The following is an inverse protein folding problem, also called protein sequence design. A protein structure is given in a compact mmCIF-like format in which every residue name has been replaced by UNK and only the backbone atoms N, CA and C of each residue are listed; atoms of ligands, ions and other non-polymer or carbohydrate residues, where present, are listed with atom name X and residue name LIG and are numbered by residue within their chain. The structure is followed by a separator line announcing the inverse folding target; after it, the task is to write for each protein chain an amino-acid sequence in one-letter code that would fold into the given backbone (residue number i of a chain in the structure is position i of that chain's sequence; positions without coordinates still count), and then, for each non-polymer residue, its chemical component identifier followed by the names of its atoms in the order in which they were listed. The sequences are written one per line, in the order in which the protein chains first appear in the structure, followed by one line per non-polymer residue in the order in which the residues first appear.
data_IF_122096038847
#
_entry.id   IF_122096038847
#
_cell.length_a   1.000
_cell.length_b   1.000
_cell.length_c   1.000
_cell.angle_alpha   90.00
_cell.angle_beta   90.00
_cell.angle_gamma   90.00
#
_symmetry.space_group_name_H-M   'P 1'
#
loop_
_entity.id
_entity.type
_entity.pdbx_description
1 polymer ?
#
# COMPACT_ATOMS: atom_id res chain seq x y z
N UNK A 1 -25.24 17.25 14.31
CA UNK A 1 -24.09 16.75 14.06
C UNK A 1 -24.74 15.30 14.93
N UNK A 2 -24.98 14.62 14.26
CA UNK A 2 -25.05 13.20 14.41
C UNK A 2 -23.60 12.56 14.84
N UNK A 3 -23.27 12.57 16.29
CA UNK A 3 -21.96 11.70 16.63
C UNK A 3 -21.59 10.14 15.90
N UNK A 4 -21.34 10.23 14.76
CA UNK A 4 -20.86 9.27 13.70
C UNK A 4 -19.87 7.92 14.79
N UNK A 5 -20.61 7.46 15.48
CA UNK A 5 -20.30 6.37 16.44
C UNK A 5 -18.93 5.10 15.77
N UNK A 6 -18.06 5.52 15.91
CA UNK A 6 -16.87 4.65 15.51
C UNK A 6 -16.89 3.09 15.84
N UNK A 7 -16.96 2.11 14.94
CA UNK A 7 -17.40 0.73 15.69
C UNK A 7 -16.29 -0.29 15.30
N UNK A 8 -15.30 -0.38 16.47
CA UNK A 8 -14.39 -1.43 16.53
C UNK A 8 -14.89 -2.72 16.38
N UNK A 9 -14.02 -3.40 14.81
CA UNK A 9 -14.04 -4.70 14.78
C UNK A 9 -12.55 -5.73 15.07
N UNK A 10 -12.79 -6.63 15.30
CA UNK A 10 -11.08 -7.87 14.64
C UNK A 10 -11.29 -7.35 12.92
N UNK A 11 -10.38 -7.51 12.46
CA UNK A 11 -9.92 -7.56 11.27
C UNK A 11 -10.78 -9.14 10.32
N UNK A 12 -10.44 -10.28 11.33
CA UNK A 12 -11.22 -11.38 10.76
C UNK A 12 -12.60 -10.90 10.65
N UNK A 13 -13.31 -9.87 11.46
CA UNK A 13 -14.77 -9.92 11.28
C UNK A 13 -14.75 -9.36 9.96
N UNK A 14 -14.19 -8.66 9.20
CA UNK A 14 -14.21 -7.45 8.36
C UNK A 14 -13.66 -7.85 7.25
N UNK A 15 -12.51 -9.04 7.53
CA UNK A 15 -11.92 -9.61 6.22
C UNK A 15 -11.75 -10.52 6.58
N UNK A 16 -11.27 -11.42 5.30
CA UNK A 16 -11.14 -13.43 5.32
C UNK A 16 -9.83 -13.38 5.52
N UNK A 17 -8.82 -13.95 5.77
CA UNK A 17 -7.39 -13.93 5.88
C UNK A 17 -7.34 -15.34 5.28
N UNK A 18 -6.41 -15.40 4.21
CA UNK A 18 -5.64 -16.52 3.60
C UNK A 18 -4.09 -16.41 3.39
N UNK A 19 -3.72 -17.64 3.57
CA UNK A 19 -2.39 -18.03 3.33
C UNK A 19 -2.06 -19.07 2.23
N UNK A 20 -1.04 -18.91 1.50
CA UNK A 20 -0.83 -19.57 0.28
C UNK A 20 -0.59 -20.57 0.74
N UNK A 21 0.01 -21.97 0.41
CA UNK A 21 0.60 -23.15 -0.15
C UNK A 21 1.54 -23.19 -0.79
N UNK A 22 2.75 -24.27 -0.88
CA UNK A 22 3.85 -24.35 -1.99
C UNK A 22 3.16 -25.07 -2.85
N UNK A 23 3.84 -24.60 -3.81
CA UNK A 23 3.77 -24.84 -5.17
C UNK A 23 4.42 -26.47 -5.19
N UNK A 24 4.49 -27.53 -5.62
CA UNK A 24 5.49 -28.49 -5.75
C UNK A 24 6.23 -28.67 -7.34
N UNK A 25 5.53 -27.79 -8.02
CA UNK A 25 5.98 -28.01 -9.14
C UNK A 25 6.42 -26.84 -10.38
N UNK A 26 7.67 -26.68 -10.91
CA UNK A 26 8.00 -25.31 -11.44
C UNK A 26 7.30 -25.29 -12.84
N UNK A 27 7.02 -26.76 -13.40
CA UNK A 27 6.36 -27.10 -14.70
C UNK A 27 4.98 -26.56 -15.04
N UNK A 28 4.43 -25.96 -14.13
CA UNK A 28 2.92 -24.97 -14.50
C UNK A 28 3.46 -23.71 -14.94
N UNK A 29 4.27 -22.98 -14.60
CA UNK A 29 3.90 -21.52 -15.00
C UNK A 29 4.03 -21.22 -16.34
N UNK A 30 3.34 -20.63 -17.16
CA UNK A 30 2.86 -20.24 -18.40
C UNK A 30 3.38 -18.60 -18.80
N UNK A 31 3.34 -18.38 -19.86
CA UNK A 31 3.39 -17.11 -20.77
C UNK A 31 1.97 -16.14 -20.40
N UNK A 32 1.20 -16.81 -19.97
CA UNK A 32 -0.59 -16.19 -19.60
C UNK A 32 -0.83 -16.69 -18.94
N UNK A 33 -1.69 -16.20 -18.15
CA UNK A 33 -2.69 -16.40 -16.96
C UNK A 33 -2.56 -15.60 -15.59
N UNK A 34 -2.61 -15.92 -14.17
CA UNK A 34 -2.93 -15.54 -13.21
C UNK A 34 -1.17 -15.30 -12.63
N UNK A 35 -1.15 -14.22 -12.53
CA UNK A 35 0.20 -13.88 -11.93
C UNK A 35 0.40 -14.60 -10.69
N UNK A 36 1.71 -15.25 -10.61
CA UNK A 36 1.92 -15.98 -8.65
C UNK A 36 3.00 -15.03 -8.13
N UNK A 37 2.68 -14.92 -7.05
CA UNK A 37 3.59 -14.30 -6.13
C UNK A 37 4.48 -14.53 -5.25
N UNK A 38 5.70 -14.56 -5.17
CA UNK A 38 6.39 -15.25 -4.23
C UNK A 38 7.02 -13.92 -3.07
N UNK A 39 7.49 -14.13 -1.95
CA UNK A 39 7.87 -12.94 -0.95
C UNK A 39 8.83 -12.26 -1.99
N UNK A 40 9.67 -13.33 -3.19
CA UNK A 40 10.68 -11.96 -3.56
C UNK A 40 9.85 -11.08 -4.71
N UNK A 41 8.87 -11.54 -5.29
CA UNK A 41 7.86 -10.63 -6.36
C UNK A 41 7.32 -9.82 -5.55
N UNK A 42 6.82 -9.88 -4.50
CA UNK A 42 5.77 -9.06 -3.38
C UNK A 42 6.92 -7.79 -2.69
N UNK A 43 8.12 -7.80 -2.91
CA UNK A 43 8.99 -6.86 -2.59
C UNK A 43 9.41 -5.86 -3.29
N UNK A 44 9.59 -6.66 -5.11
CA UNK A 44 9.12 -6.06 -6.19
C UNK A 44 7.91 -5.22 -6.31
N UNK A 45 6.70 -5.96 -6.55
CA UNK A 45 5.75 -5.20 -6.59
C UNK A 45 5.22 -4.03 -5.68
N UNK A 46 6.00 -4.04 -4.42
CA UNK A 46 5.57 -2.85 -3.24
C UNK A 46 6.72 -1.76 -3.94
N UNK A 47 7.55 -1.61 -4.84
CA UNK A 47 7.92 -0.81 -5.44
C UNK A 47 7.57 0.12 -6.60
N UNK A 48 7.63 -1.28 -7.69
CA UNK A 48 7.22 -0.65 -9.38
C UNK A 48 5.66 -1.26 -9.21
N UNK A 49 5.02 -1.75 -8.81
CA UNK A 49 3.86 -2.63 -9.33
C UNK A 49 4.22 -3.02 -10.74
N UNK A 50 4.41 -3.65 -10.87
CA UNK A 50 4.67 -4.66 -12.63
C UNK A 50 4.27 -5.74 -12.24
N UNK A 51 3.11 -6.55 -12.84
CA UNK A 51 2.93 -7.73 -12.37
C UNK A 51 3.31 -8.53 -14.13
N UNK A 52 3.98 -8.18 -14.78
CA UNK A 52 3.51 -8.35 -16.56
C UNK A 52 4.88 -9.13 -16.32
N UNK A 53 6.18 -9.18 -15.85
CA UNK A 53 7.30 -10.09 -15.47
C UNK A 53 6.85 -11.14 -14.40
N UNK A 54 6.05 -11.05 -13.95
CA UNK A 54 6.36 -12.20 -12.98
C UNK A 54 5.81 -13.72 -13.29
N UNK A 55 6.08 -14.67 -13.02
CA UNK A 55 5.70 -16.03 -13.53
C UNK A 55 3.71 -16.06 -13.14
N UNK A 56 3.33 -16.57 -14.36
CA UNK A 56 1.90 -17.08 -14.21
C UNK A 56 1.53 -18.20 -14.45
N UNK A 57 0.24 -19.01 -13.76
CA UNK A 57 -0.45 -20.39 -13.50
C UNK A 57 -1.34 -19.55 -14.66
N UNK A 58 -1.64 -21.47 -15.18
CA UNK A 58 -2.69 -21.45 -16.25
C UNK A 58 -4.37 -21.46 -15.64
N UNK A 59 -4.48 -20.29 -16.15
CA UNK A 59 -6.22 -19.96 -15.73
C UNK A 59 -7.06 -21.11 -16.35
N UNK A 60 -6.88 -21.89 -17.01
CA UNK A 60 -7.44 -23.23 -16.86
C UNK A 60 -7.63 -24.43 -16.09
N UNK A 61 -6.43 -24.05 -14.83
CA UNK A 61 -6.15 -24.97 -13.82
C UNK A 61 -6.69 -24.30 -12.72
N UNK A 62 -7.36 -23.31 -12.27
CA UNK A 62 -7.80 -22.60 -11.55
C UNK A 62 -8.67 -22.96 -10.59
N UNK A 63 -9.26 -24.37 -10.68
CA UNK A 63 -10.03 -25.06 -9.74
C UNK A 63 -8.63 -25.34 -8.81
N UNK A 64 -7.88 -26.08 -9.68
CA UNK A 64 -6.43 -26.53 -8.93
C UNK A 64 -5.81 -25.89 -7.68
N UNK A 65 -5.99 -24.69 -8.04
CA UNK A 65 -5.02 -23.58 -7.25
C UNK A 65 -6.30 -22.41 -6.35
N UNK A 66 -7.01 -23.08 -6.08
CA UNK A 66 -8.31 -22.46 -5.14
C UNK A 66 -7.53 -22.11 -4.55
N UNK A 67 -6.86 -23.24 -3.61
CA UNK A 67 -6.43 -22.75 -2.01
C UNK A 67 -5.06 -21.51 -2.22
N UNK A 68 -4.78 -21.06 -3.39
CA UNK A 68 -4.12 -19.96 -3.12
C UNK A 68 -4.25 -19.15 -4.24
N UNK A 69 -5.24 -19.10 -4.85
CA UNK A 69 -6.11 -18.07 -5.67
C UNK A 69 -6.35 -16.95 -4.54
N UNK A 70 -6.26 -16.03 -5.11
CA UNK A 70 -6.77 -13.87 -4.34
C UNK A 70 -7.32 -13.23 -4.77
N UNK A 71 -8.80 -12.84 -4.69
CA UNK A 71 -9.36 -11.94 -5.80
C UNK A 71 -8.83 -10.69 -5.91
N UNK A 72 -8.48 -9.88 -6.66
CA UNK A 72 -8.64 -8.87 -7.15
C UNK A 72 -9.13 -7.54 -5.37
N UNK A 73 -8.23 -6.50 -5.21
CA UNK A 73 -8.26 -5.61 -4.43
C UNK A 73 -8.03 -6.27 -2.98
N UNK A 74 -7.29 -7.38 -3.11
CA UNK A 74 -6.82 -7.89 -1.86
C UNK A 74 -5.46 -7.62 -1.01
N UNK A 75 -5.17 -7.61 0.03
CA UNK A 75 -3.49 -7.03 0.20
C UNK A 75 -2.98 -8.05 0.66
N UNK A 76 -2.17 -8.12 -0.07
CA UNK A 76 -0.54 -9.11 0.24
C UNK A 76 0.47 -8.42 1.10
N UNK A 77 1.02 -9.63 2.30
CA UNK A 77 1.95 -9.02 3.39
C UNK A 77 2.85 -10.73 3.20
N UNK A 78 4.00 -10.07 3.63
CA UNK A 78 4.84 -11.22 3.76
C UNK A 78 4.38 -11.51 5.45
N UNK A 79 4.70 -13.71 5.26
CA UNK A 79 3.98 -13.96 6.82
C UNK A 79 5.45 -14.67 7.22
N UNK A 80 6.50 -14.84 6.82
CA UNK A 80 7.63 -14.88 7.61
C UNK A 80 8.07 -13.96 8.33
N UNK A 81 8.33 -12.61 7.29
CA UNK A 81 9.17 -11.62 8.01
C UNK A 81 8.06 -10.56 8.58
N UNK A 82 7.41 -10.40 9.37
CA UNK A 82 6.32 -9.08 9.70
C UNK A 82 7.08 -8.06 9.95
N UNK A 83 8.22 -7.96 9.80
CA UNK A 83 9.20 -6.73 9.83
C UNK A 83 9.66 -6.31 8.40
N UNK A 84 9.65 -7.27 7.43
CA UNK A 84 9.55 -6.44 6.01
C UNK A 84 7.75 -5.87 5.92
N UNK A 85 8.46 -4.69 5.28
CA UNK A 85 7.18 -3.84 5.69
C UNK A 85 6.41 -3.31 3.91
N UNK A 86 7.01 -5.09 2.89
CA UNK A 86 6.52 -4.97 1.59
C UNK A 86 4.89 -5.09 1.93
N UNK A 87 4.20 -4.44 1.26
CA UNK A 87 3.04 -4.16 1.15
C UNK A 87 2.20 -4.18 -0.37
N UNK A 88 1.60 -5.03 -0.82
CA UNK A 88 0.56 -4.95 -2.29
C UNK A 88 -0.69 -4.96 -2.31
N UNK A 89 -1.67 -4.14 -3.13
CA UNK A 89 -2.66 -4.25 -3.30
C UNK A 89 -3.09 -4.90 -4.66
N UNK A 90 -4.00 -5.89 -4.71
CA UNK A 90 -3.91 -6.72 -5.96
C UNK A 90 -4.67 -5.80 -6.91
N UNK A 91 -4.13 -5.61 -8.26
CA UNK A 91 -4.83 -5.42 -8.89
C UNK A 91 -6.34 -6.19 -9.92
N UNK A 92 -5.41 -6.95 -10.25
CA UNK A 92 -6.34 -8.17 -10.33
C UNK A 92 -6.17 -9.57 -9.56
N UNK A 93 -6.47 -10.51 -9.82
CA UNK A 93 -6.53 -12.04 -9.16
C UNK A 93 -5.30 -12.43 -9.61
N UNK A 94 -4.69 -13.03 -8.71
CA UNK A 94 -3.40 -13.40 -8.54
C UNK A 94 -3.02 -14.62 -7.50
N UNK A 95 -2.59 -15.60 -8.06
CA UNK A 95 -1.84 -17.17 -6.94
C UNK A 95 -0.87 -16.60 -6.24
N UNK A 96 -0.89 -17.24 -4.25
CA UNK A 96 0.06 -16.38 -3.69
C UNK A 96 0.76 -17.63 -3.17
N UNK A 97 2.30 -17.51 -3.04
CA UNK A 97 2.92 -18.78 -2.69
C UNK A 97 2.71 -19.17 -0.40
N UNK A 98 3.06 -20.32 -0.05
CA UNK A 98 3.13 -20.37 0.94
C UNK A 98 3.71 -19.26 2.38
N UNK A 99 4.42 -18.06 1.58
CA UNK A 99 5.22 -16.63 2.46
C UNK A 99 4.70 -16.24 2.54
N UNK A 100 3.13 -15.95 1.93
CA UNK A 100 2.55 -14.47 1.75
C UNK A 100 1.02 -14.88 2.40
N UNK A 101 0.61 -14.12 3.02
CA UNK A 101 -0.63 -13.96 3.24
C UNK A 101 -1.80 -12.68 2.57
N UNK A 102 -2.48 -13.13 2.16
CA UNK A 102 -3.52 -12.30 1.68
C UNK A 102 -4.69 -12.14 2.81
N UNK A 103 -5.04 -10.46 2.88
CA UNK A 103 -6.38 -10.21 3.25
C UNK A 103 -7.13 -9.67 2.02
N UNK A 104 -8.08 -10.26 2.39
CA UNK A 104 -9.48 -10.11 1.69
C UNK A 104 -10.64 -9.37 2.34
N UNK A 105 -10.63 -7.91 2.17
CA UNK A 105 -11.82 -6.83 2.97
C UNK A 105 -13.36 -7.68 2.39
N UNK A 106 -13.70 -7.44 3.16
CA UNK A 106 -15.38 -7.14 2.81
C UNK A 106 -15.64 -6.17 2.48
N UNK A 107 -15.69 -5.58 0.94
CA UNK A 107 -15.98 -4.01 0.69
C UNK A 107 -16.93 -3.64 0.63
N UNK A 108 -17.89 -4.18 1.68
CA UNK A 108 -19.62 -3.84 1.58
C UNK A 108 -18.99 -2.85 3.32
N UNK A 109 -18.49 -3.23 4.08
CA UNK A 109 -18.33 -2.96 5.34
C UNK A 109 -16.55 -1.77 5.47
N UNK A 110 -15.19 -2.69 4.79
CA UNK A 110 -14.25 -2.15 4.48
C UNK A 110 -13.76 -2.30 3.39
N UNK A 111 -13.17 -0.92 2.93
CA UNK A 111 -12.56 -0.34 1.87
C UNK A 111 -11.21 -0.91 1.45
N UNK A 112 -10.89 -1.73 0.09
CA UNK A 112 -9.24 -2.67 0.34
C UNK A 112 -8.24 -1.43 0.39
N UNK A 113 -8.70 -0.14 -0.16
CA UNK A 113 -7.85 1.13 -0.17
C UNK A 113 -7.48 1.91 1.30
N UNK A 114 -8.56 1.68 2.21
CA UNK A 114 -8.71 2.20 3.43
C UNK A 114 -7.86 0.91 4.27
N UNK A 115 -8.22 -0.13 4.17
CA UNK A 115 -7.50 -1.60 4.84
C UNK A 115 -5.90 -1.31 3.93
N UNK A 116 -5.40 -0.65 3.16
CA UNK A 116 -4.04 -1.26 2.87
C UNK A 116 -3.08 -0.05 3.62
N UNK A 117 -3.63 1.55 3.58
CA UNK A 117 -3.43 2.91 4.19
C UNK A 117 -3.29 1.72 5.73
N UNK A 118 -4.40 1.42 6.47
CA UNK A 118 -4.49 1.18 7.82
C UNK A 118 -3.07 0.24 8.33
N UNK A 119 -3.12 -0.96 7.18
CA UNK A 119 -2.10 -1.95 7.55
C UNK A 119 -0.26 -1.29 7.16
N UNK A 120 -0.34 -0.08 6.62
CA UNK A 120 0.63 0.58 6.10
C UNK A 120 1.19 0.96 7.84
N UNK A 121 0.49 2.13 7.94
CA UNK A 121 0.18 2.69 9.63
C UNK A 121 1.07 1.29 10.57
N UNK A 122 -0.25 0.47 10.42
CA UNK A 122 0.11 -0.35 11.22
C UNK A 122 1.48 -1.30 11.45
N UNK A 123 2.00 -1.69 10.31
CA UNK A 123 3.50 -1.72 10.59
C UNK A 123 4.65 -1.13 10.93
N UNK A 124 4.12 0.56 10.65
CA UNK A 124 5.45 1.55 11.12
C UNK A 124 5.19 1.67 12.51
N UNK A 125 3.67 1.66 12.99
CA UNK A 125 4.04 1.60 14.51
C UNK A 125 4.50 0.46 15.29
N UNK A 126 4.30 -0.80 14.69
CA UNK A 126 3.83 -2.28 15.31
C UNK A 126 5.04 -2.96 14.94
N UNK A 127 6.29 -2.74 15.74
CA UNK A 127 7.93 -3.50 15.99
C UNK A 127 7.56 -5.02 15.88
N UNK A 128 6.13 -5.18 16.50
CA UNK A 128 6.35 -6.60 16.80
C UNK A 128 5.28 -6.74 16.61
N UNK A 129 4.61 -7.85 15.45
CA UNK A 129 3.10 -8.10 15.07
C UNK A 129 3.74 -9.47 14.95
N UNK A 130 2.91 -10.18 15.87
CA UNK A 130 3.06 -11.79 16.25
C UNK A 130 1.69 -12.33 16.02
N UNK A 131 0.61 -11.50 15.68
CA UNK A 131 -0.97 -12.04 15.48
C UNK A 131 -1.80 -11.00 14.42
N UNK A 132 -1.98 -11.44 13.85
CA UNK A 132 -3.26 -10.78 13.27
C UNK A 132 -4.30 -11.30 13.68
N UNK A 133 -4.63 -10.54 15.18
CA UNK A 133 -5.74 -10.51 15.75
C UNK A 133 -5.36 -8.91 15.78
N UNK A 134 -5.80 -7.97 15.04
CA UNK A 134 -5.82 -6.79 14.83
C UNK A 134 -6.97 -6.18 14.92
N UNK A 135 -6.92 -5.12 16.35
CA UNK A 135 -8.79 -4.36 16.27
C UNK A 135 -8.47 -3.10 14.83
N UNK A 136 -9.22 -2.97 14.31
CA UNK A 136 -9.93 -2.00 13.57
C UNK A 136 -11.35 -0.73 13.88
N UNK A 137 -10.71 0.28 13.70
CA UNK A 137 -11.67 1.65 14.14
C UNK A 137 -12.48 1.61 12.83
N UNK A 138 -13.65 1.44 12.54
CA UNK A 138 -14.09 1.73 11.04
C UNK A 138 -15.36 2.76 11.36
N UNK A 139 -14.89 4.32 10.00
CA UNK A 139 -15.72 5.13 9.99
C UNK A 139 -17.00 4.67 9.27
N UNK A 140 -17.42 5.45 9.07
CA UNK A 140 -18.57 5.10 7.79
C UNK A 140 -18.07 4.95 6.44
N UNK A 141 -18.56 4.11 5.26
CA UNK A 141 -17.74 4.00 3.80
C UNK A 141 -17.30 5.60 3.20
N UNK A 142 -18.30 6.45 4.00
CA UNK A 142 -17.68 7.55 2.75
C UNK A 142 -16.71 8.44 3.52
N UNK A 143 -16.41 8.44 4.46
CA UNK A 143 -15.15 8.87 5.52
C UNK A 143 -13.82 7.91 5.13
N UNK A 144 -14.04 6.62 5.05
CA UNK A 144 -13.06 5.59 4.33
C UNK A 144 -12.44 6.02 3.28
N UNK A 145 -13.69 6.84 2.12
CA UNK A 145 -13.34 7.16 1.09
C UNK A 145 -12.44 8.22 0.45
N UNK A 146 -13.09 9.50 1.67
CA UNK A 146 -12.53 10.59 1.56
C UNK A 146 -11.35 10.57 2.51
N UNK A 147 -10.70 9.91 3.47
CA UNK A 147 -9.30 9.54 3.96
C UNK A 147 -8.28 8.75 3.14
N UNK A 148 -9.16 7.66 2.33
CA UNK A 148 -8.17 7.59 1.46
C UNK A 148 -8.22 8.43 0.25
N UNK A 149 -9.00 9.15 -0.36
CA UNK A 149 -8.59 10.23 -1.69
C UNK A 149 -7.33 11.40 -1.14
N UNK A 150 -7.91 11.30 0.55
CA UNK A 150 -6.50 12.48 0.74
C UNK A 150 -4.84 11.56 0.91
N UNK A 151 -4.97 10.96 1.19
CA UNK A 151 -3.73 9.77 1.77
C UNK A 151 -3.21 9.37 0.35
N UNK A 152 -4.32 8.63 -0.84
CA UNK A 152 -3.73 8.42 -2.31
C UNK A 152 -3.04 9.85 -2.59
N UNK A 153 -3.48 10.77 -2.62
CA UNK A 153 -2.94 12.48 -3.30
C UNK A 153 -1.70 12.26 -2.71
N UNK A 154 -1.68 12.76 -1.18
CA UNK A 154 -0.14 12.47 -0.60
C UNK A 154 1.30 11.46 -0.95
N UNK A 155 0.33 10.27 -1.33
CA UNK A 155 1.54 9.10 -1.53
C UNK A 155 1.82 9.34 -2.84
N UNK A 156 1.10 9.76 -3.87
CA UNK A 156 1.18 10.01 -5.42
C UNK A 156 2.42 11.75 -5.50
N UNK A 157 2.49 12.68 -4.76
CA UNK A 157 3.11 13.00 -4.74
C UNK A 157 4.77 12.65 -4.07
N UNK A 158 4.45 12.01 -3.15
CA UNK A 158 5.97 11.48 -2.33
C UNK A 158 6.27 10.17 -3.77
N UNK A 159 6.08 9.40 -4.72
CA UNK A 159 5.70 8.73 -5.08
C UNK A 159 6.86 9.73 -6.62
N UNK A 160 6.01 10.66 -6.65
CA UNK A 160 7.02 11.67 -8.15
C UNK A 160 7.99 11.89 -7.43
N UNK A 161 8.42 12.03 -6.03
CA UNK A 161 9.28 13.00 -5.64
C UNK A 161 10.30 11.92 -6.11
N UNK A 162 10.80 10.43 -5.63
CA UNK A 162 11.49 9.31 -6.22
C UNK A 162 12.11 9.15 -7.60
N UNK A 163 10.75 9.60 -8.19
CA UNK A 163 11.21 9.40 -10.10
C UNK A 163 12.26 11.00 -10.49
N UNK A 164 11.74 12.38 -9.27
CA UNK A 164 12.41 13.35 -9.76
C UNK A 164 13.86 13.25 -9.18
N UNK A 165 14.40 12.77 -7.93
CA UNK A 165 15.31 13.13 -7.31
C UNK A 165 16.49 11.81 -8.11
N UNK A 166 15.93 10.83 -8.51
CA UNK A 166 16.44 9.72 -9.73
C UNK A 166 17.03 10.55 -11.03
N UNK A 167 15.93 11.29 -11.21
CA UNK A 167 16.24 12.04 -12.36
C UNK A 167 17.40 13.19 -12.43
N UNK A 168 17.42 13.62 -11.37
CA UNK A 168 18.41 14.83 -11.56
C UNK A 168 19.42 14.18 -10.74
N UNK A 169 19.87 13.16 -10.13
CA UNK A 169 21.38 12.61 -9.93
C UNK A 169 21.67 11.17 -11.14
N UNK A 170 21.14 11.33 -12.28
CA UNK A 170 21.61 11.31 -13.30
C UNK A 170 21.44 12.29 -14.68
N UNK A 171 21.20 13.48 -14.05
CA UNK A 171 21.82 14.54 -15.17
C UNK A 171 23.44 14.06 -15.44
N UNK A 172 23.57 14.38 -17.06
CA UNK A 172 25.07 14.13 -17.44
C UNK A 172 26.01 15.00 -16.50
N UNK A 173 26.59 15.13 -16.38
CA UNK A 173 28.03 15.88 -15.61
C UNK A 173 29.02 17.11 -16.46
N UNK A 174 27.57 16.84 -17.68
CA UNK A 174 28.27 18.15 -18.97
C UNK A 174 27.75 19.58 -18.42
N UNK A 175 26.83 19.84 -17.16
CA UNK A 175 26.02 20.95 -17.19
C UNK A 175 26.19 21.26 -15.65
N UNK A 176 28.35 21.48 -15.94
CA UNK A 176 28.84 21.92 -14.68
C UNK A 176 28.16 23.56 -13.97
N UNK A 177 28.02 24.31 -14.65
CA UNK A 177 27.40 25.49 -13.66
C UNK A 177 26.44 25.29 -13.24
N UNK A 178 25.18 25.39 -14.57
CA UNK A 178 23.57 24.44 -14.32
C UNK A 178 23.57 23.54 -13.04
N UNK A 179 24.48 22.26 -12.85
CA UNK A 179 24.55 21.41 -11.78
C UNK A 179 24.83 21.65 -10.07
N UNK A 180 25.21 22.98 -10.22
CA UNK A 180 25.44 23.86 -8.60
C UNK A 180 24.16 23.86 -8.62
N UNK A 181 23.72 24.92 -9.30
CA UNK A 181 22.11 25.47 -9.02
C UNK A 181 21.04 24.34 -9.09
N UNK A 182 21.11 23.14 -9.64
CA UNK A 182 20.33 22.12 -9.43
C UNK A 182 20.62 21.80 -8.21
N UNK A 183 21.73 21.46 -7.80
CA UNK A 183 21.76 20.46 -6.71
C UNK A 183 21.40 21.25 -5.45
N UNK A 184 21.19 22.84 -5.41
CA UNK A 184 20.60 23.82 -4.28
C UNK A 184 18.95 23.55 -4.18
N UNK A 185 18.80 23.45 -5.80
CA UNK A 185 17.21 23.15 -5.69
C UNK A 185 17.13 21.72 -4.91
N UNK A 186 17.43 20.84 -5.40
CA UNK A 186 17.63 19.64 -5.16
C UNK A 186 17.24 19.28 -3.85
N UNK A 187 18.05 19.98 -3.26
CA UNK A 187 18.48 19.79 -1.57
C UNK A 187 17.54 20.78 -0.91
N UNK A 188 17.02 21.65 -1.51
CA UNK A 188 15.68 22.28 -1.04
C UNK A 188 14.29 21.61 -1.17
N UNK A 189 14.38 21.15 -2.94
CA UNK A 189 13.06 20.21 -3.10
C UNK A 189 13.05 18.52 -1.95
N UNK A 190 14.65 18.26 -1.77
CA UNK A 190 14.32 17.10 -0.48
C UNK A 190 13.91 17.51 0.83
N UNK A 191 14.13 18.58 1.06
CA UNK A 191 13.38 19.10 2.38
C UNK A 191 12.44 19.46 2.45
N UNK A 192 11.55 19.82 1.28
CA UNK A 192 10.26 20.05 1.13
C UNK A 192 9.48 18.45 1.30
N UNK A 193 9.99 17.45 0.77
CA UNK A 193 9.60 16.37 0.60
C UNK A 193 9.41 15.20 1.70
N UNK A 194 10.95 15.89 2.93
CA UNK A 194 10.71 15.29 4.12
C UNK A 194 9.44 15.36 4.75
N UNK A 195 9.78 17.07 4.63
CA UNK A 195 8.56 17.36 5.49
C UNK A 195 7.14 16.85 5.20
N UNK A 196 6.54 16.34 3.80
CA UNK A 196 5.54 15.75 3.28
C UNK A 196 5.43 14.06 3.81
N UNK A 197 6.43 13.66 3.57
CA UNK A 197 6.43 12.36 4.60
C UNK A 197 6.41 12.24 5.82
N UNK A 198 6.97 13.54 6.54
CA UNK A 198 6.35 13.24 8.05
C UNK A 198 4.94 13.78 7.95
N UNK A 199 4.19 14.39 7.50
CA UNK A 199 2.98 15.02 7.16
C UNK A 199 2.00 13.73 7.12
N UNK A 200 2.52 12.78 5.78
CA UNK A 200 1.69 11.35 5.75
C UNK A 200 2.09 10.81 6.85
N UNK A 201 2.83 10.65 7.55
CA UNK A 201 3.42 9.57 8.93
C UNK A 201 2.09 10.23 9.82
N UNK A 202 2.23 11.36 9.75
CA UNK A 202 1.07 12.31 10.84
C UNK A 202 -0.45 11.76 10.74
N UNK A 203 -0.50 12.00 9.35
CA UNK A 203 -1.55 12.04 9.22
C UNK A 203 -2.30 10.76 9.44
N UNK A 204 -1.70 9.29 8.81
CA UNK A 204 -1.48 8.23 9.37
C UNK A 204 -2.59 8.23 10.89
N UNK A 205 -1.12 8.37 11.34
CA UNK A 205 -1.20 8.40 13.55
C UNK A 205 -2.85 8.85 13.90
N UNK A 206 -2.54 10.05 12.56
CA UNK A 206 -3.78 11.24 13.39
C UNK A 206 -5.50 10.21 12.96
N UNK A 207 -5.48 9.55 11.77
CA UNK A 207 -6.92 8.97 11.37
C UNK A 207 -6.59 7.86 12.00
N UNK A 208 -5.57 6.48 12.35
CA UNK A 208 -5.71 5.21 12.63
C UNK A 208 -5.45 5.89 14.27
N UNK A 209 -5.27 6.57 14.91
CA UNK A 209 -5.79 6.79 16.27
C UNK A 209 -6.84 7.05 17.28
N UNK A 210 -7.69 7.41 16.15
CA UNK A 210 -8.65 7.77 16.45
C UNK A 210 -9.21 9.18 16.33
N UNK A 211 -7.90 9.63 16.04
CA UNK A 211 -8.45 11.35 15.53
C UNK A 211 -9.26 11.42 13.90
N UNK A 212 -10.23 12.49 14.10
CA UNK A 212 -10.73 12.18 12.26
C UNK A 212 -10.37 13.74 11.66
N UNK A 213 -10.23 13.88 10.52
CA UNK A 213 -9.81 14.81 9.72
C UNK A 213 -10.35 15.83 9.81
N UNK A 214 -11.51 16.17 10.56
CA UNK A 214 -12.26 17.17 11.37
C UNK A 214 -11.37 18.47 12.03
N UNK A 215 -10.51 17.84 12.62
CA UNK A 215 -9.46 18.83 13.59
C UNK A 215 -7.82 19.18 13.32
N UNK A 216 -7.76 18.90 11.80
CA UNK A 216 -6.75 19.50 11.07
C UNK A 216 -7.26 20.85 10.23
N UNK A 217 -6.39 21.96 10.99
CA UNK A 217 -6.17 23.37 10.28
C UNK A 217 -5.15 23.11 8.71
N UNK A 218 -4.75 22.27 8.77
CA UNK A 218 -4.19 22.28 7.58
C UNK A 218 -5.00 21.64 5.95
N UNK A 219 -5.92 21.12 6.48
CA UNK A 219 -6.61 20.44 5.45
C UNK A 219 -7.39 21.32 4.72
N UNK A 220 -7.98 22.59 5.53
CA UNK A 220 -8.40 23.71 4.29
C UNK A 220 -6.83 24.72 3.84
N UNK A 221 -5.92 24.07 3.77
CA UNK A 221 -4.53 24.47 2.99
C UNK A 221 -4.39 23.68 2.15
N UNK A 222 -4.58 22.42 2.03
CA UNK A 222 -4.14 21.65 1.00
C UNK A 222 -5.20 21.78 0.02
N UNK A 223 -6.55 21.94 0.09
CA UNK A 223 -7.35 22.20 -0.55
C UNK A 223 -7.21 23.38 -1.74
N UNK A 224 -6.30 24.65 -0.84
CA UNK A 224 -6.28 25.92 -1.41
C UNK A 224 -4.87 25.60 -2.39
N UNK A 225 -4.72 24.60 -2.69
CA UNK A 225 -3.05 24.15 -3.47
C UNK A 225 -3.40 23.06 -4.44
N UNK A 226 -4.74 22.52 -4.21
CA UNK A 226 -5.29 22.15 -5.77
C UNK A 226 -6.58 22.45 -6.51
N UNK A 227 -6.67 23.89 -6.36
CA UNK A 227 -7.86 24.61 -6.81
C UNK A 227 -6.87 25.61 -7.72
N UNK A 228 -5.60 25.31 -7.91
CA UNK A 228 -4.82 26.62 -9.19
C UNK A 228 -3.66 25.20 -10.00
#
# INVERSE_FOLDING_TARGET
MEDESKVKYLLEEVAKIKMGKMFTSEKRFTREGIPYITEEALKKLSLEDDTSRLPKVDSTLKEQYSFSLVPAQSILLNKTNLKDTSIYQCKTDVCISHEIIAIIPNESILSSDYLFHFIKWYQHNNKKCDDYRLMIELPSKVIQHQVVQVLNAVQQLLTNKDYLVTAVKNLPKHFDNTSRQAKHHSNSLYQGFEQLRYLYIAMLNHIFNGDYLHDFPEYHACQRLCSH
#
